data_IF_877462341430
#
_entry.id   IF_877462341430
#
_cell.length_a   1.000
_cell.length_b   1.000
_cell.length_c   1.000
_cell.angle_alpha   90.00
_cell.angle_beta   90.00
_cell.angle_gamma   90.00
#
_symmetry.space_group_name_H-M   'P 1'
#
loop_
_entity.id
_entity.type
_entity.pdbx_description
1 polymer ?
#
# COMPACT_ATOMS: atom_id res chain seq x y z
N UNK A 1 -19.83 21.00 12.28
CA UNK A 1 -20.85 20.28 11.89
C UNK A 1 -20.26 20.14 9.60
N UNK A 2 -20.31 18.84 9.98
CA UNK A 2 -20.05 18.40 8.39
C UNK A 2 -21.34 18.39 7.79
N UNK A 3 -21.18 19.01 6.48
CA UNK A 3 -22.42 18.63 5.44
C UNK A 3 -22.32 18.11 4.34
N UNK A 4 -23.40 16.99 3.99
CA UNK A 4 -22.73 16.76 2.54
C UNK A 4 -23.12 17.66 1.40
N UNK A 5 -22.08 17.46 0.46
CA UNK A 5 -21.31 18.52 -0.55
C UNK A 5 -23.03 18.39 -1.96
N UNK A 6 -23.61 16.83 -1.77
CA UNK A 6 -24.21 17.08 -2.65
C UNK A 6 -25.94 17.18 -2.46
N UNK A 7 -26.33 17.06 -1.32
CA UNK A 7 -27.59 17.36 -0.47
C UNK A 7 -27.59 18.28 0.32
N UNK A 8 -26.30 19.12 0.88
CA UNK A 8 -26.46 19.83 2.19
C UNK A 8 -27.26 19.16 3.53
N UNK A 9 -27.66 17.88 3.61
CA UNK A 9 -27.97 17.52 4.97
C UNK A 9 -26.96 17.34 6.18
N UNK A 10 -27.38 17.17 7.22
CA UNK A 10 -26.44 16.78 8.47
C UNK A 10 -26.07 15.51 8.07
N UNK A 11 -24.60 15.02 8.00
CA UNK A 11 -24.67 14.14 7.96
C UNK A 11 -24.58 13.40 9.34
N UNK A 12 -25.16 12.33 9.78
CA UNK A 12 -25.34 11.13 10.86
C UNK A 12 -24.36 10.88 10.82
N UNK A 13 -23.75 10.48 12.27
CA UNK A 13 -22.31 9.90 12.78
C UNK A 13 -22.48 8.66 11.95
N UNK A 14 -23.90 7.57 12.50
CA UNK A 14 -24.00 6.57 11.91
C UNK A 14 -24.13 6.13 10.25
N UNK A 15 -24.28 7.44 9.55
CA UNK A 15 -23.87 6.81 8.49
C UNK A 15 -22.28 7.36 7.58
N UNK A 16 -21.63 7.73 8.55
CA UNK A 16 -20.30 6.89 8.21
C UNK A 16 -19.32 6.00 8.73
N UNK A 17 -20.30 5.08 8.89
CA UNK A 17 -19.83 3.70 8.73
C UNK A 17 -19.40 3.17 7.08
N UNK A 18 -17.93 3.55 6.99
CA UNK A 18 -17.61 2.48 5.48
C UNK A 18 -19.00 1.49 5.41
N UNK A 19 -19.92 1.23 4.76
CA UNK A 19 -19.89 0.59 3.96
C UNK A 19 -19.10 -1.23 3.70
N UNK A 20 -18.47 -1.35 4.70
CA UNK A 20 -18.04 -2.96 4.60
C UNK A 20 -19.21 -3.71 5.05
N UNK A 21 -19.91 -3.59 4.29
CA UNK A 21 -20.77 -5.45 4.27
C UNK A 21 -20.43 -6.65 3.96
N UNK A 22 -19.22 -6.52 4.60
CA UNK A 22 -18.84 -8.33 5.04
C UNK A 22 -19.80 -8.43 6.08
N UNK A 23 -20.60 -9.73 5.79
CA UNK A 23 -21.45 -9.96 6.31
C UNK A 23 -20.79 -10.62 7.87
N UNK A 24 -20.98 -10.11 8.85
CA UNK A 24 -19.41 -10.26 10.02
C UNK A 24 -19.59 -12.06 10.04
N UNK A 25 -20.41 -12.99 9.90
CA UNK A 25 -19.73 -14.12 9.76
C UNK A 25 -18.51 -14.49 9.60
N UNK A 26 -17.61 -13.79 8.78
CA UNK A 26 -15.93 -13.57 8.57
C UNK A 26 -15.16 -13.11 9.93
N UNK A 27 -15.80 -11.82 10.53
CA UNK A 27 -14.90 -11.28 11.23
C UNK A 27 -13.74 -11.90 12.52
N UNK A 28 -14.21 -13.52 12.52
CA UNK A 28 -13.28 -14.42 13.07
C UNK A 28 -12.61 -14.99 11.90
N UNK A 29 -12.27 -15.08 11.16
CA UNK A 29 -11.69 -15.56 9.63
C UNK A 29 -10.19 -15.88 9.98
N UNK A 30 -9.27 -16.50 9.56
CA UNK A 30 -8.13 -17.05 9.71
C UNK A 30 -7.37 -16.59 8.17
N UNK A 31 -6.23 -15.54 8.51
CA UNK A 31 -5.47 -15.34 6.98
C UNK A 31 -4.91 -16.50 6.65
N UNK A 32 -5.35 -16.48 4.75
CA UNK A 32 -5.11 -18.35 4.48
C UNK A 32 -3.33 -17.68 3.71
N UNK A 33 -3.74 -16.63 2.79
CA UNK A 33 -2.89 -16.32 2.13
C UNK A 33 -2.89 -14.63 1.86
N UNK A 34 -1.56 -14.04 1.99
CA UNK A 34 -1.38 -12.58 0.89
C UNK A 34 -1.36 -12.51 -0.44
N UNK A 35 -1.35 -11.39 -1.37
CA UNK A 35 -1.37 -11.08 -2.68
C UNK A 35 -1.00 -9.64 -2.66
N UNK A 36 0.16 -9.56 -3.55
CA UNK A 36 0.50 -7.80 -3.51
C UNK A 36 -0.41 -7.09 -4.77
N UNK A 37 -1.23 -7.55 -5.12
CA UNK A 37 -2.23 -6.67 -5.96
C UNK A 37 -4.08 -7.54 -5.64
N UNK A 38 -4.67 -6.36 -5.75
CA UNK A 38 -6.27 -6.88 -5.89
C UNK A 38 -6.70 -7.51 -6.97
N UNK A 39 -6.10 -7.89 -8.07
CA UNK A 39 -6.38 -8.74 -8.98
C UNK A 39 -6.13 -10.25 -8.74
N UNK A 40 -4.61 -10.42 -8.40
CA UNK A 40 -4.43 -11.94 -7.51
C UNK A 40 -5.29 -12.28 -6.27
N UNK A 41 -5.46 -11.58 -5.76
CA UNK A 41 -6.34 -11.85 -4.12
C UNK A 41 -8.13 -11.85 -4.67
N UNK A 42 -8.79 -10.98 -5.91
CA UNK A 42 -9.84 -11.88 -6.69
C UNK A 42 -9.75 -13.26 -7.09
N UNK A 43 -8.50 -13.44 -7.86
CA UNK A 43 -8.24 -14.46 -8.63
C UNK A 43 -8.35 -15.75 -7.22
N UNK A 44 -7.38 -15.89 -6.46
CA UNK A 44 -7.67 -16.46 -5.26
C UNK A 44 -9.18 -16.56 -4.80
N UNK A 45 -9.57 -15.76 -4.26
CA UNK A 45 -10.80 -16.20 -3.80
C UNK A 45 -11.61 -16.45 -4.69
N UNK A 46 -11.66 -16.37 -6.09
CA UNK A 46 -12.35 -17.07 -6.82
C UNK A 46 -12.46 -18.49 -7.06
N UNK A 47 -10.99 -18.37 -6.86
CA UNK A 47 -10.88 -20.40 -6.94
C UNK A 47 -11.14 -20.97 -5.71
N UNK A 48 -11.09 -20.21 -4.19
CA UNK A 48 -11.81 -20.45 -3.04
C UNK A 48 -13.24 -20.80 -2.85
N UNK A 49 -13.83 -19.58 -3.74
CA UNK A 49 -15.35 -19.89 -3.96
C UNK A 49 -15.86 -20.96 -4.72
N UNK A 50 -15.30 -21.04 -6.09
CA UNK A 50 -15.29 -22.47 -7.22
C UNK A 50 -15.61 -23.58 -6.00
N UNK A 51 -14.33 -24.02 -4.97
CA UNK A 51 -14.05 -24.80 -4.44
C UNK A 51 -15.43 -24.88 -3.14
N UNK A 52 -16.35 -23.86 -2.57
CA UNK A 52 -17.43 -23.63 -2.47
C UNK A 52 -16.83 -22.92 -0.57
N UNK A 53 -15.47 -22.57 -0.82
CA UNK A 53 -15.18 -21.99 0.16
C UNK A 53 -15.60 -20.54 0.47
N UNK A 54 -16.47 -19.44 1.56
CA UNK A 54 -16.20 -18.56 1.11
C UNK A 54 -15.03 -17.16 1.87
N UNK A 55 -14.80 -16.78 1.26
CA UNK A 55 -13.57 -15.75 1.77
C UNK A 55 -13.39 -14.73 1.60
N UNK A 56 -13.37 -13.69 2.84
CA UNK A 56 -13.19 -12.02 2.43
C UNK A 56 -11.30 -11.59 2.03
N UNK A 57 -11.70 -10.24 1.47
CA UNK A 57 -10.57 -9.95 0.91
C UNK A 57 -10.42 -8.56 1.62
N UNK A 58 -8.96 -8.72 2.03
CA UNK A 58 -9.06 -7.19 3.12
C UNK A 58 -8.02 -6.59 2.53
N UNK A 59 -7.59 -4.97 2.66
CA UNK A 59 -6.52 -4.53 2.14
C UNK A 59 -5.61 -4.44 3.34
N UNK A 60 -4.50 -4.38 3.16
CA UNK A 60 -3.87 -4.57 4.35
C UNK A 60 -2.24 -3.25 4.06
N UNK A 61 -2.52 -2.52 3.90
CA UNK A 61 -1.88 -1.33 4.45
C UNK A 61 -0.22 -0.82 5.36
N UNK A 62 1.04 -0.75 4.85
CA UNK A 62 1.62 -0.38 6.00
C UNK A 62 2.66 1.11 5.67
N UNK A 63 3.38 1.32 6.43
CA UNK A 63 3.89 2.56 6.18
C UNK A 63 5.25 2.06 6.54
N UNK A 64 6.27 2.15 5.93
CA UNK A 64 7.32 2.08 5.97
C UNK A 64 8.23 3.39 5.78
N UNK A 65 8.96 3.78 7.32
CA UNK A 65 9.47 5.17 7.69
C UNK A 65 10.62 5.60 7.60
N UNK A 66 11.37 4.15 6.99
CA UNK A 66 13.00 4.13 6.75
C UNK A 66 12.86 4.96 5.30
N UNK A 67 12.31 4.16 4.40
CA UNK A 67 12.19 4.66 2.90
C UNK A 67 10.84 5.46 2.89
N UNK A 68 9.94 5.96 3.68
CA UNK A 68 8.83 6.90 3.49
C UNK A 68 7.90 6.71 2.50
N UNK A 69 7.77 5.34 2.35
CA UNK A 69 6.93 4.79 1.06
C UNK A 69 5.29 3.79 2.25
N UNK A 70 4.62 4.38 1.77
CA UNK A 70 3.20 2.92 1.87
C UNK A 70 3.13 1.82 0.86
N UNK A 71 3.26 1.06 1.42
CA UNK A 71 3.22 -0.05 1.15
C UNK A 71 1.15 -0.91 0.62
N UNK A 72 0.82 -1.56 -0.36
CA UNK A 72 -0.90 -1.76 -0.08
C UNK A 72 -0.91 -2.94 -0.49
N UNK A 73 -1.30 -4.28 0.27
CA UNK A 73 -0.79 -5.85 0.04
C UNK A 73 -2.42 -6.39 0.27
N UNK A 74 -2.79 -7.24 0.17
CA UNK A 74 -4.55 -7.80 0.08
C UNK A 74 -3.74 -9.31 1.27
N UNK A 75 -4.74 -9.34 2.08
CA UNK A 75 -4.92 -11.30 2.60
C UNK A 75 -6.37 -11.64 2.80
N UNK A 76 -6.30 -12.64 2.15
CA UNK A 76 -7.69 -13.27 2.42
C UNK A 76 -7.88 -14.47 3.66
N UNK A 77 -8.67 -13.93 3.91
CA UNK A 77 -9.31 -14.54 4.94
C UNK A 77 -10.64 -15.41 4.77
N UNK A 78 -10.76 -16.71 5.68
CA UNK A 78 -11.37 -17.43 5.37
C UNK A 78 -12.03 -18.13 7.05
N UNK A 79 -13.13 -18.52 7.18
CA UNK A 79 -13.71 -19.69 8.24
C UNK A 79 -12.48 -20.40 8.99
N UNK A 80 -12.27 -20.44 10.34
CA UNK A 80 -11.56 -21.32 11.14
C UNK A 80 -11.51 -23.24 10.25
N UNK A 81 -13.13 -23.51 9.92
CA UNK A 81 -13.19 -24.66 9.82
C UNK A 81 -12.99 -25.20 8.18
N UNK A 82 -12.74 -24.17 7.34
CA UNK A 82 -12.18 -24.28 5.66
C UNK A 82 -10.47 -23.95 5.77
N UNK A 83 -10.04 -23.69 6.61
CA UNK A 83 -8.89 -22.88 6.52
C UNK A 83 -7.70 -24.02 6.02
N UNK A 84 -7.53 -25.09 6.68
CA UNK A 84 -6.68 -26.30 6.58
C UNK A 84 -6.93 -26.58 4.54
N UNK A 85 -8.18 -26.60 3.85
CA UNK A 85 -8.26 -26.78 2.78
C UNK A 85 -7.91 -25.54 1.64
N UNK A 86 -8.12 -24.15 2.59
CA UNK A 86 -8.11 -23.25 1.77
C UNK A 86 -6.65 -22.90 1.43
N UNK A 87 -5.57 -23.44 2.47
CA UNK A 87 -4.13 -23.19 2.68
C UNK A 87 -3.72 -24.18 1.73
N UNK A 88 -4.20 -25.27 1.71
CA UNK A 88 -3.91 -26.48 0.96
C UNK A 88 -4.27 -25.99 -0.98
N UNK A 89 -5.12 -25.33 -1.39
CA UNK A 89 -5.35 -24.87 -2.54
C UNK A 89 -5.00 -23.40 -3.21
N UNK A 90 -4.63 -22.85 -2.00
CA UNK A 90 -3.70 -21.55 -2.18
C UNK A 90 -1.91 -22.04 -2.42
N UNK A 91 -1.56 -23.22 -1.58
CA UNK A 91 -0.34 -23.66 -2.04
C UNK A 91 -0.59 -24.14 -3.05
N UNK A 92 -1.28 -25.12 -3.92
CA UNK A 92 -1.34 -25.67 -5.01
C UNK A 92 -1.30 -24.59 -6.76
N UNK A 93 -2.33 -23.60 -5.92
CA UNK A 93 -1.62 -22.63 -7.35
C UNK A 93 -0.96 -21.55 -7.30
N UNK A 94 -0.40 -20.96 -6.09
CA UNK A 94 0.93 -20.69 -5.77
C UNK A 94 2.10 -21.33 -6.61
N UNK A 95 2.20 -22.47 -6.77
CA UNK A 95 3.36 -23.95 -6.78
C UNK A 95 3.14 -23.62 -8.62
N UNK A 96 1.91 -23.93 -8.77
CA UNK A 96 1.44 -23.65 -10.66
C UNK A 96 1.77 -22.38 -11.29
N UNK A 97 1.76 -21.38 -10.41
CA UNK A 97 2.63 -19.78 -10.95
C UNK A 97 4.13 -19.86 -10.97
N UNK A 98 4.68 -20.78 -9.91
CA UNK A 98 6.19 -20.65 -10.08
C UNK A 98 6.94 -21.65 -10.98
N UNK A 99 6.23 -22.59 -11.37
CA UNK A 99 6.71 -23.75 -12.71
C UNK A 99 6.88 -23.23 -14.25
N UNK A 100 6.05 -22.08 -14.35
CA UNK A 100 6.33 -21.40 -15.70
C UNK A 100 7.70 -21.06 -15.94
N UNK A 101 8.40 -20.50 -15.09
CA UNK A 101 9.14 -19.85 -15.45
C UNK A 101 10.90 -19.87 -15.46
N UNK A 102 10.95 -21.22 -15.57
CA UNK A 102 12.33 -22.01 -15.31
C UNK A 102 12.24 -23.22 -17.30
N UNK A 103 11.34 -22.88 -17.59
CA UNK A 103 11.60 -23.81 -18.93
C UNK A 103 12.35 -22.86 -20.60
N UNK A 104 13.17 -22.23 -19.72
CA UNK A 104 13.75 -21.55 -21.35
C UNK A 104 14.54 -22.82 -22.17
N UNK A 105 14.27 -22.88 -23.27
CA UNK A 105 15.33 -23.50 -24.20
C UNK A 105 14.93 -24.97 -24.68
N UNK A 106 13.98 -25.40 -25.51
CA UNK A 106 14.34 -26.39 -26.21
C UNK A 106 13.35 -26.58 -26.85
N UNK A 107 12.09 -25.22 -27.77
CA UNK A 107 10.94 -25.68 -28.30
C UNK A 107 11.24 -26.25 -30.17
N UNK A 108 10.98 -27.32 -30.40
CA UNK A 108 11.18 -27.73 -31.62
C UNK A 108 10.36 -27.14 -32.77
N UNK A 109 10.66 -26.64 -33.59
CA UNK A 109 9.99 -26.00 -35.18
C UNK A 109 8.59 -27.17 -35.57
N UNK A 110 7.48 -27.49 -34.79
CA UNK A 110 6.66 -28.40 -36.06
C UNK A 110 5.11 -27.66 -36.14
N UNK A 111 4.90 -27.30 -37.26
CA UNK A 111 3.68 -26.78 -37.33
C UNK A 111 2.52 -28.08 -36.90
N UNK A 112 1.27 -27.74 -36.40
CA UNK A 112 0.19 -27.63 -35.93
C UNK A 112 -0.35 -27.28 -34.72
N UNK A 113 -1.57 -26.56 -35.57
CA UNK A 113 -2.78 -26.26 -34.64
C UNK A 113 -2.88 -26.00 -33.23
N UNK A 114 -2.32 -24.93 -33.10
CA UNK A 114 -1.81 -24.37 -31.46
C UNK A 114 -3.37 -23.72 -30.91
N UNK A 115 -3.96 -24.41 -29.87
CA UNK A 115 -4.84 -24.24 -28.71
C UNK A 115 -4.39 -22.71 -28.31
N UNK A 116 -3.46 -22.80 -28.05
CA UNK A 116 -2.50 -21.47 -27.41
C UNK A 116 -3.30 -19.92 -28.27
N UNK A 117 -3.99 -20.61 -29.49
CA UNK A 117 -4.32 -18.90 -30.34
C UNK A 117 -5.52 -18.01 -29.38
N UNK A 118 -6.31 -19.16 -28.69
CA UNK A 118 -7.64 -18.60 -27.71
C UNK A 118 -6.61 -17.55 -26.71
N UNK A 119 -5.58 -18.09 -25.82
CA UNK A 119 -4.97 -16.83 -24.84
C UNK A 119 -3.76 -15.66 -25.60
N UNK A 120 -4.14 -15.25 -26.74
CA UNK A 120 -2.85 -14.33 -27.09
C UNK A 120 -3.87 -13.03 -26.75
N UNK A 121 -4.93 -13.06 -26.85
CA UNK A 121 -5.73 -11.56 -26.40
C UNK A 121 -5.12 -11.50 -24.89
N UNK A 122 -5.38 -12.03 -24.02
CA UNK A 122 -5.17 -12.59 -22.77
C UNK A 122 -3.98 -11.89 -22.37
N UNK A 123 -2.88 -12.66 -22.58
CA UNK A 123 -1.40 -11.86 -22.79
C UNK A 123 -1.24 -10.85 -23.13
N UNK A 124 -1.84 -9.92 -23.92
CA UNK A 124 -1.68 -9.00 -24.81
C UNK A 124 -2.13 -7.98 -23.83
N UNK A 125 -3.35 -7.96 -23.22
CA UNK A 125 -4.18 -7.58 -22.29
C UNK A 125 -3.35 -7.17 -20.74
N UNK A 126 -2.82 -8.24 -20.59
CA UNK A 126 -1.70 -8.53 -19.24
C UNK A 126 -0.74 -7.88 -19.75
N UNK A 127 0.26 -7.94 -20.79
CA UNK A 127 1.20 -7.13 -21.15
C UNK A 127 1.06 -5.74 -21.24
N UNK A 128 0.18 -5.20 -21.84
CA UNK A 128 -0.20 -4.18 -22.01
C UNK A 128 -0.61 -3.24 -20.58
N UNK A 129 -1.45 -4.01 -19.96
CA UNK A 129 -1.71 -3.16 -18.70
C UNK A 129 -0.52 -3.16 -17.68
N UNK A 130 0.31 -4.16 -17.64
CA UNK A 130 1.95 -4.39 -16.92
C UNK A 130 2.38 -3.06 -17.17
N UNK A 131 2.90 -2.81 -18.71
CA UNK A 131 3.38 -1.88 -19.33
C UNK A 131 2.62 -0.58 -19.01
N UNK A 132 1.40 -0.32 -19.08
CA UNK A 132 0.79 1.08 -18.77
C UNK A 132 0.90 1.24 -16.91
N UNK A 133 0.77 0.24 -16.17
CA UNK A 133 1.06 -0.20 -14.83
C UNK A 133 2.49 0.32 -14.44
N UNK A 134 3.50 0.08 -15.22
CA UNK A 134 5.09 0.27 -14.93
C UNK A 134 5.38 2.13 -15.62
N UNK A 135 4.67 2.21 -16.33
CA UNK A 135 4.56 3.87 -16.98
C UNK A 135 3.68 4.85 -15.86
N UNK A 136 2.70 4.39 -15.34
CA UNK A 136 2.17 4.84 -14.31
C UNK A 136 2.58 5.15 -13.16
N UNK A 137 3.40 4.11 -12.71
CA UNK A 137 4.59 4.01 -11.89
C UNK A 137 5.48 5.09 -12.00
N UNK A 138 6.17 5.23 -12.90
CA UNK A 138 7.41 6.26 -13.29
C UNK A 138 6.50 7.51 -13.08
N UNK A 139 5.30 7.64 -13.65
CA UNK A 139 4.94 8.73 -14.09
C UNK A 139 4.31 9.34 -13.01
N UNK A 140 4.57 8.18 -11.60
CA UNK A 140 3.97 9.11 -10.56
C UNK A 140 4.95 9.38 -9.57
N UNK A 141 6.01 8.37 -9.98
CA UNK A 141 7.22 9.00 -9.19
C UNK A 141 7.76 10.12 -9.89
N UNK A 142 7.20 10.82 -10.79
CA UNK A 142 7.75 12.52 -11.57
C UNK A 142 6.74 13.00 -11.74
N UNK A 143 5.29 12.54 -10.80
CA UNK A 143 4.07 14.06 -10.61
C UNK A 143 4.28 14.04 -9.07
N UNK A 144 4.89 12.69 -8.15
CA UNK A 144 5.06 13.88 -6.79
C UNK A 144 6.26 14.46 -6.63
N UNK A 145 6.87 15.06 -8.19
CA UNK A 145 8.11 15.86 -8.05
C UNK A 145 7.22 17.07 -8.75
N UNK A 146 7.03 17.70 -7.41
CA UNK A 146 6.69 19.50 -7.57
C UNK A 146 8.33 19.95 -8.25
N UNK A 147 8.35 21.02 -8.97
CA UNK A 147 9.38 21.26 -9.51
C UNK A 147 10.50 21.33 -9.29
N UNK A 148 11.35 20.12 -10.44
CA UNK A 148 12.68 20.10 -10.05
C UNK A 148 13.50 20.59 -9.32
N UNK A 149 14.17 20.49 -8.22
CA UNK A 149 15.54 20.64 -7.97
C UNK A 149 16.35 19.11 -8.01
N UNK A 150 16.92 18.98 -8.70
CA UNK A 150 18.21 17.51 -8.62
C UNK A 150 18.71 17.30 -7.61
N UNK A 151 17.88 16.69 -6.55
CA UNK A 151 18.43 16.10 -5.22
C UNK A 151 18.41 15.08 -5.97
N UNK A 152 19.28 13.77 -6.20
CA UNK A 152 20.16 13.08 -5.16
C UNK A 152 19.66 12.35 -4.32
N UNK A 153 19.60 11.48 -4.59
CA UNK A 153 19.23 10.48 -3.40
C UNK A 153 20.52 10.89 -2.25
N UNK A 154 19.62 11.28 -1.62
CA UNK A 154 20.82 12.35 -0.58
C UNK A 154 20.83 11.59 0.22
N UNK A 155 21.41 11.12 1.73
CA UNK A 155 21.99 10.85 2.86
C UNK A 155 20.82 11.73 3.51
N UNK A 156 20.02 11.10 4.83
CA UNK A 156 19.29 11.78 5.27
C UNK A 156 19.15 13.13 5.98
N UNK A 157 20.34 13.66 5.81
CA UNK A 157 20.57 15.02 6.00
C UNK A 157 20.02 16.16 5.03
N UNK A 158 19.51 15.84 3.92
CA UNK A 158 18.33 16.84 3.07
C UNK A 158 16.84 16.87 3.79
N UNK A 159 16.17 15.84 4.59
CA UNK A 159 15.26 16.20 5.26
C UNK A 159 15.35 17.09 6.39
N UNK A 160 16.40 16.86 7.17
CA UNK A 160 16.93 17.70 8.48
C UNK A 160 17.11 19.17 7.99
N UNK A 161 17.92 19.61 7.25
CA UNK A 161 18.10 20.64 6.31
C UNK A 161 17.04 21.07 5.58
N UNK A 162 16.30 20.74 5.27
CA UNK A 162 15.05 21.16 4.28
C UNK A 162 14.11 21.68 5.41
N UNK A 163 13.54 20.63 6.54
CA UNK A 163 12.77 21.45 7.47
C UNK A 163 13.41 22.62 8.64
N UNK A 164 14.79 22.33 8.93
CA UNK A 164 15.48 23.60 9.00
C UNK A 164 15.71 24.84 8.32
N UNK A 165 15.52 25.04 7.14
CA UNK A 165 15.64 25.66 5.87
C UNK A 165 14.01 26.77 6.04
N UNK A 166 13.05 25.82 5.78
CA UNK A 166 11.60 26.26 6.46
C UNK A 166 11.68 27.25 7.55
N UNK A 167 12.28 26.97 8.70
CA UNK A 167 12.19 27.75 9.81
C UNK A 167 10.72 27.11 10.34
N UNK A 168 9.79 26.14 9.98
CA UNK A 168 8.97 25.99 10.48
C UNK A 168 8.44 24.79 10.24
N UNK A 169 7.40 24.22 11.18
CA UNK A 169 6.62 22.86 11.37
C UNK A 169 6.32 22.24 10.27
N UNK A 170 6.73 21.32 9.56
CA UNK A 170 5.85 20.65 8.21
C UNK A 170 4.66 19.80 9.88
N UNK A 171 3.34 20.89 8.81
CA UNK A 171 1.91 19.98 9.20
C UNK A 171 1.78 19.18 8.10
N UNK A 172 1.08 18.36 8.32
CA UNK A 172 -0.09 18.07 7.62
C UNK A 172 -1.70 18.49 7.33
N UNK A 173 -1.89 18.05 6.08
CA UNK A 173 -3.77 18.68 6.15
C UNK A 173 -4.60 17.76 6.75
N UNK A 174 -5.61 18.55 7.55
CA UNK A 174 -6.39 17.83 7.97
C UNK A 174 -6.95 16.50 7.72
N UNK A 175 -7.20 15.44 8.15
CA UNK A 175 -7.60 14.09 7.33
C UNK A 175 -9.30 14.20 7.66
N UNK A 176 -10.03 13.36 7.35
CA UNK A 176 -11.45 12.77 7.25
C UNK A 176 -12.26 13.05 8.85
N UNK A 177 -11.27 13.05 10.15
CA UNK A 177 -11.59 12.96 11.20
C UNK A 177 -11.24 13.89 11.73
N UNK A 178 -10.97 14.99 11.09
CA UNK A 178 -10.28 16.78 11.56
C UNK A 178 -8.55 16.39 11.85
N UNK A 179 -8.14 15.34 12.42
CA UNK A 179 -6.49 14.99 12.79
C UNK A 179 -5.83 15.68 12.01
N UNK A 180 -4.72 16.26 12.48
CA UNK A 180 -3.18 17.13 12.21
C UNK A 180 -2.26 15.85 12.52
N UNK A 181 -1.10 16.46 11.97
CA UNK A 181 0.70 15.54 12.74
C UNK A 181 1.25 16.87 12.20
N UNK A 182 2.05 17.19 13.24
CA UNK A 182 3.38 18.09 13.26
C UNK A 182 4.76 17.60 13.63
N UNK A 183 5.11 17.58 12.70
CA UNK A 183 6.85 17.42 12.63
C UNK A 183 7.68 18.40 12.79
N UNK A 184 8.50 18.38 13.90
CA UNK A 184 9.20 19.62 13.92
C UNK A 184 10.61 18.84 14.43
N UNK A 185 11.30 19.88 14.35
CA UNK A 185 13.10 19.24 14.31
C UNK A 185 13.36 20.24 15.67
N UNK A 186 13.93 19.36 16.54
CA UNK A 186 14.33 20.10 18.18
C UNK A 186 16.29 20.14 17.86
N UNK A 187 16.46 21.25 17.10
CA UNK A 187 18.17 21.27 16.74
C UNK A 187 19.05 21.07 17.82
N UNK A 188 18.68 21.54 19.48
CA UNK A 188 19.78 21.12 20.68
C UNK A 188 19.62 20.00 21.12
N UNK A 189 18.45 19.32 20.85
CA UNK A 189 18.67 17.76 21.25
C UNK A 189 18.68 16.63 19.96
N UNK A 190 18.71 17.14 18.71
CA UNK A 190 18.75 16.30 17.80
C UNK A 190 17.88 15.40 18.09
N UNK A 191 16.39 15.66 18.01
CA UNK A 191 15.60 14.87 18.09
C UNK A 191 14.24 15.33 17.18
N UNK A 192 13.59 14.54 15.94
CA UNK A 192 12.89 14.62 15.31
C UNK A 192 11.52 14.58 16.58
N UNK A 193 10.51 15.13 16.40
CA UNK A 193 9.56 15.34 17.62
C UNK A 193 7.93 15.34 16.56
N UNK A 194 7.42 14.46 16.38
CA UNK A 194 6.14 14.15 16.14
C UNK A 194 5.05 14.48 16.87
N UNK A 195 4.34 15.07 16.81
CA UNK A 195 3.29 15.06 17.36
C UNK A 195 1.72 14.80 16.52
N UNK A 196 0.63 14.33 17.32
CA UNK A 196 -0.37 14.30 16.73
C UNK A 196 -1.77 14.74 17.39
N UNK A 197 -2.60 15.80 16.74
CA UNK A 197 -4.05 16.45 17.51
C UNK A 197 -5.12 15.02 16.40
N UNK A 198 -5.36 14.10 17.17
CA UNK A 198 -6.58 13.03 16.62
C UNK A 198 -7.84 13.49 16.32
N UNK A 199 -8.56 14.53 17.15
CA UNK A 199 -9.52 14.87 17.46
C UNK A 199 -10.10 15.95 16.18
N UNK A 200 -8.72 16.99 15.88
CA UNK A 200 -8.76 17.99 15.14
C UNK A 200 -8.68 19.53 15.58
N UNK A 201 -8.43 19.33 17.16
CA UNK A 201 -9.19 20.66 18.36
C UNK A 201 -7.95 21.67 18.01
N UNK A 202 -6.82 21.11 17.43
CA UNK A 202 -5.44 22.29 17.68
C UNK A 202 -4.71 21.82 19.04
N UNK A 203 -5.06 20.99 19.54
CA UNK A 203 -4.45 20.10 21.02
C UNK A 203 -3.51 18.78 20.44
N UNK A 204 -2.34 18.78 20.75
CA UNK A 204 -1.41 17.87 20.13
C UNK A 204 -1.38 17.10 21.55
N UNK A 205 -2.28 15.96 21.41
CA UNK A 205 -1.96 15.01 22.67
C UNK A 205 -1.23 13.56 22.42
N UNK A 206 -0.49 13.65 21.57
CA UNK A 206 0.16 12.63 21.31
C UNK A 206 1.47 13.14 20.75
N UNK A 207 3.01 12.81 21.29
CA UNK A 207 4.07 12.82 20.81
C UNK A 207 5.11 11.86 21.21
N UNK A 208 5.51 11.60 19.75
CA UNK A 208 6.49 10.81 19.15
C UNK A 208 8.04 11.51 19.31
N UNK A 209 9.14 10.98 19.75
CA UNK A 209 10.54 11.35 19.82
C UNK A 209 11.25 10.17 18.73
N UNK A 210 12.24 10.84 17.50
CA UNK A 210 12.77 9.63 16.87
C UNK A 210 13.99 10.57 17.39
N UNK A 211 15.34 9.68 16.79
CA UNK A 211 16.89 10.03 16.45
C UNK A 211 16.80 10.37 15.45
N UNK A 212 17.54 12.12 15.48
CA UNK A 212 17.62 12.42 14.08
C UNK A 212 19.11 12.57 13.66
N UNK A 213 19.54 12.29 12.23
CA UNK A 213 20.71 11.87 12.40
C UNK A 213 21.77 13.21 12.62
N UNK A 214 22.78 12.57 13.31
CA UNK A 214 23.73 13.69 14.04
C UNK A 214 24.99 14.58 12.76
N UNK A 215 24.43 15.91 12.26
CA UNK A 215 24.82 16.54 11.48
C UNK A 215 26.06 16.56 11.62
N UNK A 216 27.35 15.91 12.88
CA UNK A 216 28.41 15.89 13.22
C UNK A 216 28.86 15.07 12.03
N UNK A 217 28.54 13.79 11.88
CA UNK A 217 28.98 12.66 11.37
C UNK A 217 29.14 13.23 9.82
N UNK A 218 28.64 14.24 8.86
CA UNK A 218 29.30 14.61 7.81
C UNK A 218 30.46 15.52 7.71
N UNK A 219 30.76 16.29 8.66
CA UNK A 219 31.57 17.33 8.67
C UNK A 219 32.92 17.11 8.70
N UNK A 220 33.14 15.41 9.27
CA UNK A 220 34.54 15.05 9.21
C UNK A 220 34.89 13.90 8.21
N UNK A 221 34.33 14.30 7.20
CA UNK A 221 34.49 13.01 5.95
C UNK A 221 34.80 14.10 4.71
N UNK A 222 34.61 15.19 4.96
CA UNK A 222 35.44 15.87 3.18
C UNK A 222 37.00 16.45 2.97
#
# INVERSE_FOLDING_TARGET
MMRCTECGGPLRADEISPASTADGRLAKGRVVAGAATLAEAGYLASVLQAEGIESDVLPREAFDAASGSWSCSFVLRVAQQDLARAEELAHSEAAAFNTDDETDGQRPAGDQGDPYTAWRPLVVVTVVGAALFAIADYLSDRQAVGPRAGAAQGDGQGLAAAVGALGEPLLTPPGPGGGRSRLSLNHDRGVWVLESDADGDGLFERRRLFPAPTLEAAAAGG
#
